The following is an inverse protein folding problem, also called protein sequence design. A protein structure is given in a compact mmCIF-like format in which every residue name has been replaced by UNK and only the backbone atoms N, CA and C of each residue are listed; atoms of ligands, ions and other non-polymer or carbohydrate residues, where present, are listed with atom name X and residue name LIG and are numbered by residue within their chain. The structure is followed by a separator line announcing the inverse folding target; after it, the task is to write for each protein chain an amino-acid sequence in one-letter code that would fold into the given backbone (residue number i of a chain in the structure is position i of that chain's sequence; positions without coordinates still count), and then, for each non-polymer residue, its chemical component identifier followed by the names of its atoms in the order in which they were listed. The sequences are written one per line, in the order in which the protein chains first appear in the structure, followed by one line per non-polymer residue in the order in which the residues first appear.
data_IF_546881484347
#
_entry.id   IF_546881484347
#
_cell.length_a   1.000
_cell.length_b   1.000
_cell.length_c   1.000
_cell.angle_alpha   90.00
_cell.angle_beta   90.00
_cell.angle_gamma   90.00
#
_symmetry.space_group_name_H-M   'P 1'
#
loop_
_entity.id
_entity.type
_entity.pdbx_description
1 polymer ?
#
# COMPACT_ATOMS: atom_id res chain seq x y z
N UNK A 1 -3.91 -4.11 -11.58
CA UNK A 1 -2.65 -3.63 -11.52
C UNK A 1 -2.27 -3.22 -10.12
N UNK A 2 -1.08 -3.33 -9.89
CA UNK A 2 -0.86 -2.90 -8.13
C UNK A 2 0.45 -1.95 -8.27
N UNK A 3 0.18 -0.74 -7.62
CA UNK A 3 1.43 0.14 -7.66
C UNK A 3 1.82 0.18 -6.49
N UNK A 4 3.28 -0.83 -6.29
CA UNK A 4 3.78 -0.13 -4.95
C UNK A 4 5.06 0.45 -4.65
N UNK A 5 5.23 1.26 -3.35
CA UNK A 5 6.53 2.12 -3.44
C UNK A 5 6.95 1.90 -1.99
N UNK A 6 6.73 0.68 -0.74
CA UNK A 6 7.09 0.83 0.51
C UNK A 6 7.48 0.46 1.24
N UNK A 7 8.89 0.11 0.58
CA UNK A 7 10.15 -0.41 1.33
C UNK A 7 11.63 -0.41 0.07
N UNK A 8 12.22 -0.56 0.44
CA UNK A 8 13.65 -0.85 0.08
C UNK A 8 13.58 -1.73 -0.92
N UNK A 9 13.28 -3.44 -0.59
CA UNK A 9 13.11 -4.41 -1.21
C UNK A 9 12.07 -4.13 -2.74
N UNK A 10 11.76 -3.42 -2.59
CA UNK A 10 10.89 -3.05 -4.44
C UNK A 10 11.43 -2.19 -4.99
N UNK A 11 12.73 -1.79 -4.76
CA UNK A 11 14.02 -1.11 -6.04
C UNK A 11 14.02 -2.40 -6.89
N UNK A 12 13.71 -3.80 -6.31
CA UNK A 12 14.31 -4.50 -7.53
C UNK A 12 12.70 -4.77 -8.53
N UNK A 13 12.99 -5.00 -9.57
CA UNK A 13 11.65 -5.25 -10.95
C UNK A 13 11.45 -6.77 -10.54
N UNK A 14 11.86 -7.27 -10.16
CA UNK A 14 11.57 -8.81 -9.80
C UNK A 14 10.56 -9.17 -8.58
N UNK A 15 10.54 -8.02 -7.77
CA UNK A 15 10.06 -8.09 -6.77
C UNK A 15 8.03 -8.04 -7.28
N UNK A 16 7.20 -7.48 -8.27
CA UNK A 16 6.26 -7.54 -8.55
C UNK A 16 6.06 -8.88 -9.36
N UNK A 17 7.09 -9.24 -10.10
CA UNK A 17 6.69 -10.95 -10.53
C UNK A 17 6.65 -11.55 -9.45
N UNK A 18 7.43 -11.94 -8.45
CA UNK A 18 7.22 -13.16 -7.32
C UNK A 18 5.98 -13.10 -6.46
N UNK A 19 5.53 -11.57 -6.47
CA UNK A 19 4.31 -10.86 -5.86
C UNK A 19 3.08 -11.48 -6.32
N UNK A 20 3.13 -11.42 -7.73
CA UNK A 20 2.25 -11.82 -8.56
C UNK A 20 2.35 -13.36 -8.71
N UNK A 21 2.86 -14.18 -8.24
CA UNK A 21 3.28 -15.35 -8.75
C UNK A 21 2.73 -16.48 -7.15
N UNK A 22 2.95 -15.28 -5.97
CA UNK A 22 2.77 -16.19 -4.83
C UNK A 22 1.46 -15.88 -4.46
N UNK A 23 0.39 -15.08 -5.15
CA UNK A 23 -1.08 -14.33 -5.02
C UNK A 23 -1.48 -15.25 -6.06
N UNK A 24 -1.27 -15.89 -7.21
CA UNK A 24 -1.80 -16.98 -7.82
C UNK A 24 -1.85 -18.34 -7.53
N UNK A 25 -0.84 -18.42 -6.88
CA UNK A 25 -0.40 -19.58 -6.14
C UNK A 25 -1.35 -19.45 -4.80
N UNK A 26 -1.96 -18.60 -4.47
CA UNK A 26 -2.39 -18.93 -3.30
C UNK A 26 -3.91 -19.08 -3.10
N UNK A 27 -4.54 -18.07 -4.46
CA UNK A 27 -5.71 -17.80 -5.05
C UNK A 27 -5.74 -17.61 -6.58
N UNK A 28 -5.55 -18.94 -6.71
CA UNK A 28 -5.42 -19.91 -8.21
C UNK A 28 -7.22 -19.11 -9.26
N UNK A 29 -7.75 -18.72 -8.94
CA UNK A 29 -8.85 -18.10 -9.27
C UNK A 29 -8.77 -16.47 -9.61
N UNK A 30 -7.90 -15.81 -9.17
CA UNK A 30 -7.07 -14.35 -9.16
C UNK A 30 -6.86 -14.16 -10.67
N UNK A 31 -7.88 -13.10 -11.96
CA UNK A 31 -7.16 -12.96 -12.71
C UNK A 31 -6.36 -11.69 -12.54
N UNK A 32 -4.76 -11.31 -12.66
CA UNK A 32 -4.11 -10.61 -12.05
C UNK A 32 -3.40 -9.64 -13.87
N UNK A 33 -4.15 -9.21 -13.87
CA UNK A 33 -4.27 -8.29 -15.63
C UNK A 33 -2.99 -7.63 -15.68
N UNK A 34 -2.24 -7.17 -14.81
CA UNK A 34 -1.00 -5.88 -14.57
C UNK A 34 -0.18 -6.12 -13.43
N UNK A 35 0.90 -5.77 -13.21
CA UNK A 35 1.38 -5.20 -12.32
C UNK A 35 2.48 -3.86 -12.64
N UNK A 36 2.90 -3.04 -12.08
CA UNK A 36 3.56 -2.00 -11.83
C UNK A 36 4.30 -1.41 -10.70
N UNK A 37 5.32 -1.44 -10.37
CA UNK A 37 6.32 -0.55 -9.62
C UNK A 37 5.68 0.87 -9.14
N UNK A 38 5.91 1.36 -7.80
CA UNK A 38 5.65 2.61 -7.69
C UNK A 38 6.95 3.67 -7.53
N UNK A 39 7.75 3.22 -8.06
CA UNK A 39 8.81 4.26 -8.36
C UNK A 39 8.78 4.78 -9.72
N UNK A 40 8.01 5.67 -9.80
CA UNK A 40 7.37 6.63 -11.23
C UNK A 40 7.69 7.69 -11.11
N UNK A 41 7.91 8.58 -11.74
CA UNK A 41 8.35 10.08 -12.17
C UNK A 41 6.54 10.77 -12.48
N UNK A 42 6.69 11.81 -12.39
CA UNK A 42 5.43 12.64 -12.40
C UNK A 42 4.81 12.74 -14.03
N UNK A 43 5.61 12.98 -15.11
CA UNK A 43 5.64 13.07 -16.49
C UNK A 43 5.15 11.22 -16.69
N UNK A 44 5.48 9.73 -15.83
CA UNK A 44 4.94 8.71 -16.71
C UNK A 44 3.46 8.33 -16.13
N UNK A 45 2.99 9.60 -15.33
CA UNK A 45 1.56 9.04 -14.63
C UNK A 45 0.26 8.85 -15.58
N UNK A 46 0.14 9.70 -16.45
CA UNK A 46 -0.42 9.36 -18.19
C UNK A 46 -0.14 8.43 -18.94
N UNK A 47 0.87 8.38 -18.64
CA UNK A 47 1.67 6.65 -19.36
C UNK A 47 0.70 5.53 -18.49
N UNK A 48 1.26 5.15 -17.26
CA UNK A 48 0.22 4.45 -16.47
C UNK A 48 -1.41 4.45 -16.12
N UNK A 49 -1.69 5.50 -16.62
CA UNK A 49 -2.90 5.53 -16.88
C UNK A 49 -3.81 4.90 -18.12
N UNK A 50 -2.93 5.37 -19.02
CA UNK A 50 -3.14 4.11 -20.23
C UNK A 50 -3.12 3.29 -20.24
N UNK A 51 -1.69 2.60 -19.50
CA UNK A 51 -1.80 1.16 -18.92
C UNK A 51 -3.15 0.78 -18.41
N UNK A 52 -3.35 1.24 -17.50
CA UNK A 52 -4.51 0.97 -16.65
C UNK A 52 -5.83 0.40 -17.13
N UNK A 53 -6.06 1.47 -18.33
CA UNK A 53 -7.14 1.33 -19.02
C UNK A 53 -6.74 0.38 -20.61
N UNK A 54 -6.03 -0.27 -20.83
CA UNK A 54 -5.89 -0.45 -21.93
C UNK A 54 -5.78 -2.76 -21.60
N UNK A 55 -5.01 -2.53 -19.50
CA UNK A 55 -5.00 -3.87 -18.99
C UNK A 55 -6.91 -3.96 -18.83
N UNK A 56 -7.91 -3.03 -18.18
CA UNK A 56 -9.07 -2.80 -18.46
C UNK A 56 -9.54 -3.83 -17.06
N UNK A 57 -8.75 -3.11 -15.94
CA UNK A 57 -8.88 -4.29 -14.59
C UNK A 57 -9.96 -3.82 -14.16
N UNK A 58 -10.79 -4.63 -13.47
CA UNK A 58 -11.89 -4.26 -12.39
C UNK A 58 -11.90 -3.29 -11.09
N UNK A 59 -10.50 -3.66 -10.69
CA UNK A 59 -9.94 -3.61 -9.50
C UNK A 59 -8.17 -3.21 -9.72
N UNK A 60 -8.09 -1.97 -8.92
CA UNK A 60 -7.27 -1.41 -8.97
C UNK A 60 -6.28 -1.44 -7.38
N UNK A 61 -5.78 -2.06 -6.77
CA UNK A 61 -4.96 -2.10 -5.93
C UNK A 61 -3.31 -1.14 -5.97
N UNK A 62 -3.31 0.07 -5.56
CA UNK A 62 -2.41 1.08 -4.91
C UNK A 62 -1.70 1.21 -3.95
N UNK A 63 -0.47 0.69 -3.80
CA UNK A 63 0.37 0.61 -2.88
C UNK A 63 1.39 1.20 -2.98
N UNK A 64 1.29 2.58 -2.60
CA UNK A 64 2.05 4.16 -2.86
C UNK A 64 2.76 4.50 -1.27
N UNK A 65 1.62 3.98 -0.46
CA UNK A 65 1.79 4.71 1.25
C UNK A 65 1.17 5.41 1.52
N UNK A 66 0.20 6.00 2.18
CA UNK A 66 -0.22 7.09 2.81
C UNK A 66 0.34 8.15 2.93
N UNK A 67 0.21 9.14 2.53
CA UNK A 67 -1.23 9.84 1.75
C UNK A 67 -0.75 9.64 0.24
N UNK A 68 0.26 9.27 -0.57
CA UNK A 68 0.72 9.23 -1.76
C UNK A 68 -0.77 8.87 -2.62
N UNK A 69 -0.86 7.44 -2.33
CA UNK A 69 -2.32 6.58 -2.99
C UNK A 69 -3.55 6.92 -2.74
N UNK A 70 -3.74 7.84 -1.99
CA UNK A 70 -5.08 8.23 -1.34
C UNK A 70 -5.21 9.95 -2.68
N UNK A 71 -3.73 10.55 -2.87
CA UNK A 71 -3.54 11.82 -3.84
C UNK A 71 -3.53 11.52 -5.34
N UNK A 72 -2.97 10.03 -5.50
CA UNK A 72 -2.98 9.20 -6.77
C UNK A 72 -4.28 8.87 -6.78
N UNK A 73 -5.31 8.67 -6.42
CA UNK A 73 -6.41 7.85 -6.71
C UNK A 73 -7.58 9.03 -6.99
N UNK A 74 -7.43 10.21 -6.30
CA UNK A 74 -8.15 11.45 -6.47
C UNK A 74 -7.70 12.03 -7.77
N UNK A 75 -6.29 12.00 -8.26
CA UNK A 75 -6.02 12.68 -9.60
C UNK A 75 -6.42 12.03 -10.41
N UNK A 76 -6.51 10.49 -10.70
CA UNK A 76 -6.32 9.88 -11.94
C UNK A 76 -7.73 8.76 -11.77
N UNK A 77 -8.40 8.75 -10.97
CA UNK A 77 -9.55 7.90 -10.84
C UNK A 77 -10.57 8.45 -12.25
N UNK A 78 -10.93 9.35 -12.07
CA UNK A 78 -11.71 10.05 -13.48
C UNK A 78 -11.13 9.67 -14.73
N UNK A 79 -10.18 9.33 -15.30
CA UNK A 79 -9.10 8.87 -16.28
C UNK A 79 -9.34 8.12 -16.30
N UNK A 80 -9.89 7.02 -15.71
CA UNK A 80 -10.19 5.55 -15.95
C UNK A 80 -11.20 5.07 -15.93
N UNK A 81 -11.12 3.40 -16.67
CA UNK A 81 -12.67 2.91 -16.62
C UNK A 81 -12.70 1.87 -15.52
N UNK A 82 -11.45 2.30 -14.21
CA UNK A 82 -11.82 1.16 -13.16
C UNK A 82 -13.03 1.37 -12.09
N UNK A 83 -13.43 0.03 -12.13
CA UNK A 83 -14.77 0.41 -10.98
C UNK A 83 -14.25 0.71 -9.63
N UNK A 84 -13.33 -0.05 -9.02
CA UNK A 84 -12.68 0.30 -7.58
C UNK A 84 -11.60 0.57 -7.37
N UNK A 85 -10.91 1.41 -6.91
CA UNK A 85 -9.62 1.89 -5.98
C UNK A 85 -9.21 1.81 -4.94
N UNK A 86 -8.49 1.05 -4.77
CA UNK A 86 -8.15 0.63 -3.33
C UNK A 86 -6.89 0.93 -2.65
N UNK A 87 -6.56 1.96 -1.94
CA UNK A 87 -5.54 1.82 -1.32
C UNK A 87 -4.82 1.23 -0.16
N UNK A 88 -3.93 -0.03 -0.25
CA UNK A 88 -3.58 -1.04 0.72
C UNK A 88 -2.36 -0.78 0.98
N UNK A 89 -1.51 0.12 0.49
CA UNK A 89 -0.09 0.10 1.57
C UNK A 89 0.55 -0.83 1.54
N UNK A 90 1.39 -1.55 2.16
CA UNK A 90 2.30 -2.57 2.68
C UNK A 90 1.80 -4.14 2.95
N UNK A 91 -0.48 -3.95 2.82
CA UNK A 91 -0.75 -4.77 2.87
C UNK A 91 -0.50 -6.25 1.89
N UNK A 92 -0.07 -5.49 0.53
CA UNK A 92 0.23 -6.94 0.17
C UNK A 92 1.30 -7.42 0.36
N UNK A 93 2.38 -6.93 0.39
CA UNK A 93 3.35 -7.82 1.30
C UNK A 93 3.17 -9.18 2.35
N UNK A 94 2.35 -8.36 2.62
CA UNK A 94 1.80 -9.66 3.78
C UNK A 94 1.14 -10.55 3.16
N UNK A 95 0.10 -10.52 1.53
CA UNK A 95 -0.85 -11.60 0.94
C UNK A 95 0.14 -11.99 0.29
N UNK A 96 1.43 -11.76 -0.57
CA UNK A 96 2.52 -11.89 -1.27
C UNK A 96 3.61 -12.51 -0.12
N UNK A 97 3.35 -12.92 0.66
CA UNK A 97 3.97 -13.50 1.82
C UNK A 97 5.47 -13.00 1.86
N UNK A 98 6.14 -12.02 1.45
CA UNK A 98 6.94 -11.51 1.50
C UNK A 98 7.77 -10.26 2.86
N UNK A 99 6.30 -10.21 3.22
CA UNK A 99 6.59 -9.88 5.01
C UNK A 99 5.67 -10.38 6.02
N UNK A 100 6.10 -10.90 6.98
CA UNK A 100 5.37 -11.65 8.55
C UNK A 100 4.81 -10.75 9.29
N UNK A 101 3.62 -10.92 9.56
CA UNK A 101 2.53 -10.91 9.65
C UNK A 101 2.90 -10.86 11.74
N UNK A 102 2.71 -9.37 12.08
CA UNK A 102 3.15 -9.91 13.52
C UNK A 102 2.36 -10.82 14.11
N UNK A 103 3.14 -11.45 14.74
CA UNK A 103 2.38 -12.73 15.99
C UNK A 103 0.76 -11.75 16.45
N UNK A 104 -0.25 -13.07 16.50
CA UNK A 104 -1.79 -12.68 17.23
C UNK A 104 -1.30 -11.93 18.43
N UNK A 105 -0.63 -12.35 19.04
CA UNK A 105 -0.76 -11.77 20.68
C UNK A 105 -0.42 -9.95 20.25
N UNK A 106 0.39 -9.26 20.10
CA UNK A 106 1.20 -8.27 18.87
C UNK A 106 -0.51 -7.29 17.92
N UNK A 107 -1.04 -8.53 17.68
CA UNK A 107 -2.39 -7.45 17.07
C UNK A 107 -3.46 -7.90 17.79
N UNK A 108 -3.58 -8.58 19.08
CA UNK A 108 -4.64 -8.33 20.10
C UNK A 108 -4.49 -7.24 21.12
N UNK A 109 -3.39 -7.07 21.04
CA UNK A 109 -2.69 -6.11 22.35
C UNK A 109 -2.96 -4.60 21.54
N UNK A 110 -2.73 -4.69 19.95
CA UNK A 110 -2.80 -3.41 19.38
C UNK A 110 -1.61 -2.89 18.63
N UNK A 111 -0.49 -3.76 18.86
CA UNK A 111 0.65 -3.13 19.15
C UNK A 111 1.35 -3.68 17.68
N UNK A 112 0.81 -3.76 17.02
CA UNK A 112 1.03 -4.80 15.20
C UNK A 112 1.94 -3.34 14.52
N UNK A 113 1.74 -2.19 15.05
CA UNK A 113 2.65 -1.15 14.65
C UNK A 113 3.74 -1.02 14.91
N UNK A 114 3.63 -1.43 16.67
CA UNK A 114 5.39 -1.47 17.14
C UNK A 114 5.98 -2.51 16.44
N UNK A 115 5.19 -3.73 16.59
CA UNK A 115 6.16 -4.87 16.01
C UNK A 115 7.08 -4.80 14.43
N UNK A 116 6.17 -4.09 13.41
CA UNK A 116 6.70 -3.43 12.16
C UNK A 116 7.90 -2.71 12.35
N UNK A 117 7.70 -1.57 13.55
CA UNK A 117 8.36 -0.81 13.45
C UNK A 117 10.03 -1.32 14.10
N UNK A 118 9.71 -2.34 15.17
CA UNK A 118 11.17 -3.03 15.58
C UNK A 118 11.59 -3.80 14.24
N UNK A 119 11.10 -4.60 13.49
CA UNK A 119 11.69 -4.99 12.26
C UNK A 119 12.15 -4.02 10.92
N UNK A 120 11.40 -3.49 10.96
CA UNK A 120 11.82 -1.93 10.33
C UNK A 120 11.85 -0.82 9.94
N UNK A 121 13.38 -0.09 11.26
CA UNK A 121 13.55 0.91 11.75
C UNK A 121 13.15 2.20 10.94
N UNK A 122 13.61 2.18 9.82
CA UNK A 122 13.35 3.07 8.73
C UNK A 122 11.99 3.83 8.58
N UNK A 123 11.04 3.17 9.29
CA UNK A 123 9.64 3.65 9.24
C UNK A 123 9.41 4.46 10.32
N UNK A 124 10.13 5.14 11.34
CA UNK A 124 10.17 5.56 12.60
C UNK A 124 9.75 6.74 12.00
N UNK A 125 10.07 7.36 10.88
CA UNK A 125 9.83 9.10 11.20
C UNK A 125 8.47 9.44 10.49
N UNK A 126 8.00 7.98 10.33
CA UNK A 126 5.97 7.88 9.75
C UNK A 126 5.45 7.45 10.70
N UNK A 127 5.97 7.33 11.62
CA UNK A 127 5.37 6.77 13.32
C UNK A 127 5.58 7.85 14.41
N UNK A 128 6.10 8.33 14.35
CA UNK A 128 6.05 10.00 15.01
C UNK A 128 4.86 10.70 15.02
N UNK A 129 4.19 10.90 14.04
CA UNK A 129 3.25 11.26 13.76
C UNK A 129 1.24 10.57 15.05
N UNK A 130 1.67 9.20 15.12
CA UNK A 130 1.04 8.42 15.80
C UNK A 130 1.42 8.97 17.87
N UNK A 131 1.94 9.23 18.32
CA UNK A 131 2.66 9.87 19.72
C UNK A 131 1.83 11.33 19.56
N UNK A 132 1.94 11.76 18.57
CA UNK A 132 1.79 13.18 18.42
C UNK A 132 0.13 13.03 18.57
N UNK A 133 -0.19 12.35 17.56
CA UNK A 133 -1.83 12.72 17.24
C UNK A 133 -2.53 11.99 18.95
N UNK A 134 -1.98 11.49 19.45
CA UNK A 134 -2.11 10.87 20.38
C UNK A 134 -2.43 11.35 22.09
N UNK A 135 -1.13 12.69 22.05
CA UNK A 135 -0.56 13.82 22.95
C UNK A 135 -1.72 14.77 22.60
N UNK A 136 -1.91 15.05 21.12
CA UNK A 136 -2.97 15.84 20.69
C UNK A 136 -4.53 15.85 21.42
N UNK A 137 -5.07 14.63 21.00
CA UNK A 137 -5.96 14.03 22.00
C UNK A 137 -6.32 14.22 23.43
N UNK A 138 -5.27 13.75 23.79
CA UNK A 138 -5.22 13.86 25.58
C UNK A 138 -5.27 15.54 25.76
N UNK A 139 -4.53 16.10 24.82
CA UNK A 139 -4.57 17.47 25.65
C UNK A 139 -5.60 18.27 25.09
N UNK A 140 -6.41 18.05 23.35
CA UNK A 140 -7.11 18.39 23.38
C UNK A 140 -8.32 17.92 23.35
N UNK A 141 -8.79 16.64 23.11
CA UNK A 141 -10.40 16.14 23.28
C UNK A 141 -10.80 16.53 24.35
N UNK A 142 -10.71 17.18 25.52
CA UNK A 142 -11.50 17.86 26.47
C UNK A 142 -12.46 18.96 26.30
N UNK A 143 -12.13 19.15 24.85
CA UNK A 143 -12.57 20.92 24.30
C UNK A 143 -13.58 20.13 23.05
N UNK A 144 -13.89 19.06 22.94
CA UNK A 144 -14.84 18.89 21.85
C UNK A 144 -16.31 18.15 22.73
N UNK A 145 -16.20 18.69 24.02
CA UNK A 145 -17.67 18.24 24.45
C UNK A 145 -19.01 19.50 24.20
#
# INVERSE_FOLDING_TARGET
LSLNKESDVYKDKNFDISTKENLIKKYPSLNIVGTRNGYFKPEEEAEIVREINDAKPDVVFVCLGAPMQEKWIARNSDKTNVKVFMGIGGSLDVFAGTAERAPDIWCKMGLEWFYRLMKQPSRIGRMTALPKFALTVILKGRKFK
#
